data_IF_929892310060
#
_entry.id   IF_929892310060
#
_cell.length_a   1.000
_cell.length_b   1.000
_cell.length_c   1.000
_cell.angle_alpha   90.00
_cell.angle_beta   90.00
_cell.angle_gamma   90.00
#
_symmetry.space_group_name_H-M   'P 1'
#
loop_
_entity.id
_entity.type
_entity.pdbx_description
1 polymer ?
#
# COMPACT_ATOMS: atom_id res chain seq x y z
N UNK A 1 -14.59 -27.84 -3.80
CA UNK A 1 -15.23 -26.46 -3.42
C UNK A 1 -16.33 -26.23 -3.86
N UNK A 2 -17.47 -26.02 -2.94
CA UNK A 2 -18.35 -25.66 -2.89
C UNK A 2 -18.88 -24.33 -3.93
N UNK A 3 -19.33 -24.45 -4.98
CA UNK A 3 -19.71 -22.99 -5.55
C UNK A 3 -21.08 -22.30 -4.94
N UNK A 4 -20.59 -21.02 -4.48
CA UNK A 4 -21.52 -20.54 -3.80
C UNK A 4 -22.59 -19.79 -4.93
N UNK A 5 -23.95 -20.05 -4.82
CA UNK A 5 -24.84 -19.23 -5.42
C UNK A 5 -24.28 -17.77 -5.68
N UNK A 6 -23.47 -17.16 -7.01
CA UNK A 6 -23.49 -16.05 -6.80
C UNK A 6 -24.82 -15.63 -8.03
N UNK A 7 -25.17 -14.14 -7.29
CA UNK A 7 -26.00 -13.52 -8.56
C UNK A 7 -24.52 -13.49 -9.71
N UNK A 8 -24.65 -12.76 -11.15
CA UNK A 8 -23.69 -12.44 -12.41
C UNK A 8 -23.25 -11.08 -11.53
N UNK A 9 -21.65 -11.20 -11.21
CA UNK A 9 -21.13 -10.83 -10.70
C UNK A 9 -20.81 -9.56 -11.96
N UNK A 10 -21.08 -8.17 -11.41
CA UNK A 10 -21.02 -6.79 -12.33
C UNK A 10 -19.81 -5.69 -11.88
N UNK A 11 -19.44 -6.02 -11.30
CA UNK A 11 -18.28 -5.03 -10.63
C UNK A 11 -17.42 -6.16 -9.56
N UNK A 12 -15.88 -5.84 -10.08
CA UNK A 12 -14.76 -5.79 -9.11
C UNK A 12 -13.85 -4.48 -9.22
N UNK A 13 -13.77 -4.58 -7.59
CA UNK A 13 -13.27 -3.70 -6.92
C UNK A 13 -11.81 -4.28 -6.58
N UNK A 14 -10.71 -3.90 -6.11
CA UNK A 14 -9.10 -3.75 -5.85
C UNK A 14 -9.26 -2.59 -4.69
N UNK A 15 -8.71 -3.43 -3.49
CA UNK A 15 -7.55 -2.54 -2.51
C UNK A 15 -6.31 -2.72 -3.79
N UNK A 16 -5.80 -0.90 -3.57
CA UNK A 16 -4.37 -0.88 -4.15
C UNK A 16 -3.11 -1.12 -3.45
N UNK A 17 -2.88 -1.11 -2.14
CA UNK A 17 -1.44 -1.37 -1.62
C UNK A 17 -1.66 -2.78 -1.09
N UNK A 18 -0.70 -3.00 -1.87
CA UNK A 18 -0.10 -4.81 -1.72
C UNK A 18 -1.50 -5.81 -2.35
N UNK A 19 -2.07 -5.20 -3.42
CA UNK A 19 -2.50 -5.72 -4.44
C UNK A 19 -2.74 -5.70 -5.78
N UNK A 20 -2.86 -4.77 -5.75
CA UNK A 20 -2.32 -3.88 -7.18
C UNK A 20 -0.42 -3.36 -6.75
N UNK A 21 -0.28 -2.41 -6.12
CA UNK A 21 1.22 -2.34 -6.23
C UNK A 21 1.97 -3.10 -4.86
N UNK A 22 2.90 -3.38 -5.51
CA UNK A 22 4.21 -3.64 -4.90
C UNK A 22 4.65 -2.72 -4.50
N UNK A 23 4.58 -3.09 -3.03
CA UNK A 23 4.74 -2.07 -1.66
C UNK A 23 6.39 -1.92 -1.84
N UNK A 24 7.47 -2.97 -1.80
CA UNK A 24 8.55 -3.60 -1.49
C UNK A 24 9.39 -2.64 -2.66
N UNK A 25 9.44 -2.82 -3.78
CA UNK A 25 9.46 -2.65 -5.31
C UNK A 25 8.93 -1.05 -5.15
N UNK A 26 8.14 -0.54 -4.70
CA UNK A 26 7.57 0.85 -4.50
C UNK A 26 8.24 1.65 -4.08
N UNK A 27 9.27 1.07 -2.70
CA UNK A 27 9.71 1.71 -1.69
C UNK A 27 11.23 1.72 -1.11
N UNK A 28 11.23 0.23 -1.42
CA UNK A 28 12.62 -0.32 -0.82
C UNK A 28 13.70 0.68 -1.73
N UNK A 29 13.86 1.16 -2.89
CA UNK A 29 15.25 1.80 -3.52
C UNK A 29 15.11 3.08 -2.69
N UNK A 30 13.82 3.83 -2.68
CA UNK A 30 14.42 4.94 -1.83
C UNK A 30 14.51 5.18 -0.29
N UNK A 31 14.75 3.97 0.21
CA UNK A 31 14.90 3.71 1.72
C UNK A 31 16.03 3.06 1.73
N UNK A 32 16.68 2.46 0.59
CA UNK A 32 18.20 1.80 0.72
C UNK A 32 18.83 2.80 0.79
N UNK A 33 18.90 4.43 -0.54
CA UNK A 33 19.58 5.19 -0.90
C UNK A 33 19.69 6.19 1.00
N UNK A 34 18.28 6.40 1.54
CA UNK A 34 18.55 7.14 2.49
C UNK A 34 18.98 6.43 3.76
N UNK A 35 18.59 4.89 4.04
CA UNK A 35 19.33 3.98 5.51
C UNK A 35 21.04 4.26 5.31
N UNK A 36 21.62 4.29 3.77
CA UNK A 36 22.91 4.17 3.67
C UNK A 36 23.30 5.51 3.83
N UNK A 37 22.47 6.61 3.79
CA UNK A 37 22.84 8.16 3.95
C UNK A 37 23.78 8.18 5.90
N UNK A 38 22.16 7.31 6.31
CA UNK A 38 22.54 7.43 7.81
C UNK A 38 23.17 6.42 8.33
N UNK A 39 23.98 5.79 7.67
CA UNK A 39 24.69 4.61 8.10
C UNK A 39 24.31 3.15 8.52
N UNK A 40 23.04 2.99 8.50
CA UNK A 40 22.00 2.09 8.66
C UNK A 40 22.65 0.20 7.92
N UNK A 41 22.83 -0.39 8.44
CA UNK A 41 23.38 -1.26 7.50
C UNK A 41 22.29 -2.64 7.62
N UNK A 42 21.08 -2.56 8.03
CA UNK A 42 19.70 -3.58 7.64
C UNK A 42 19.19 -3.22 5.91
N UNK A 43 18.45 -3.79 5.88
CA UNK A 43 17.34 -4.08 4.29
C UNK A 43 16.38 -2.98 4.28
N UNK A 44 15.88 -2.82 3.25
CA UNK A 44 14.82 -1.76 2.76
C UNK A 44 14.20 -2.77 3.10
N UNK A 45 13.83 -4.00 2.24
CA UNK A 45 13.08 -4.52 1.49
C UNK A 45 12.38 -5.03 3.08
N UNK A 46 13.38 -5.57 3.89
CA UNK A 46 12.76 -6.12 5.48
C UNK A 46 12.12 -4.38 6.41
N UNK A 47 12.85 -3.57 6.07
CA UNK A 47 12.02 -2.47 7.03
C UNK A 47 10.91 -1.95 6.19
N UNK A 48 11.05 -1.86 4.79
CA UNK A 48 9.29 -1.77 4.35
C UNK A 48 8.12 -2.94 4.57
N UNK A 49 8.44 -4.24 4.63
CA UNK A 49 7.53 -5.33 5.45
C UNK A 49 7.18 -4.62 6.70
N UNK A 50 8.14 -4.49 7.30
CA UNK A 50 8.08 -4.26 8.92
C UNK A 50 7.13 -2.99 9.10
N UNK A 51 7.36 -1.62 8.48
CA UNK A 51 6.24 -0.67 8.71
C UNK A 51 4.97 -0.82 7.77
N UNK A 52 4.99 -1.60 6.82
CA UNK A 52 3.88 -2.02 6.56
C UNK A 52 2.73 -2.96 8.03
N UNK A 53 3.02 -3.95 8.23
CA UNK A 53 2.65 -4.50 9.12
C UNK A 53 2.45 -3.69 10.43
N UNK A 54 3.12 -2.58 10.68
CA UNK A 54 2.92 -1.30 12.06
C UNK A 54 1.70 -0.92 11.20
N UNK A 55 1.60 -0.24 9.74
CA UNK A 55 0.42 0.18 9.76
C UNK A 55 -0.34 -0.32 9.60
N UNK A 56 -0.60 -1.43 9.21
CA UNK A 56 -1.85 -2.67 9.37
C UNK A 56 -2.79 -2.72 11.32
N UNK A 57 -1.17 -3.02 11.75
CA UNK A 57 -2.05 -2.81 12.99
C UNK A 57 -2.28 -1.09 13.61
N UNK A 58 -1.98 -0.33 13.24
CA UNK A 58 -2.01 1.08 13.77
C UNK A 58 -3.57 1.73 13.28
N UNK A 59 -3.87 1.29 12.08
CA UNK A 59 -5.03 1.59 11.01
C UNK A 59 -6.36 1.21 11.29
N UNK A 60 -6.69 -0.01 12.64
CA UNK A 60 -7.23 -0.01 13.16
C UNK A 60 -7.47 0.00 14.86
N UNK A 61 -6.66 0.96 15.03
CA UNK A 61 -6.73 1.24 16.47
C UNK A 61 -8.02 1.95 16.49
N UNK A 62 -8.31 2.96 15.67
CA UNK A 62 -9.62 3.92 15.78
C UNK A 62 -10.54 3.08 16.10
N UNK A 63 -10.55 2.05 15.15
CA UNK A 63 -12.33 1.55 14.66
C UNK A 63 -12.38 0.58 16.18
N UNK A 64 -11.63 0.09 16.31
CA UNK A 64 -11.93 -0.80 17.57
C UNK A 64 -11.96 0.55 19.12
N UNK A 65 -11.39 1.20 18.81
CA UNK A 65 -12.01 2.00 20.08
C UNK A 65 -13.17 3.15 19.67
N UNK A 66 -14.21 2.83 18.45
CA UNK A 66 -15.18 3.41 17.93
C UNK A 66 -14.68 5.22 17.85
N UNK A 67 -13.73 5.55 17.53
CA UNK A 67 -13.23 6.92 17.33
C UNK A 67 -13.10 7.04 15.54
N UNK A 68 -13.37 8.41 15.49
CA UNK A 68 -13.24 8.56 13.92
C UNK A 68 -11.51 8.12 13.03
N UNK A 69 -11.92 7.38 12.15
CA UNK A 69 -10.40 7.07 11.52
C UNK A 69 -9.53 8.32 11.11
N UNK A 70 -8.24 7.72 11.69
CA UNK A 70 -7.40 8.50 11.22
C UNK A 70 -6.98 8.96 9.85
N UNK A 71 -6.68 9.97 9.27
CA UNK A 71 -6.20 9.51 7.51
C UNK A 71 -5.08 8.49 7.15
N UNK A 72 -5.41 7.79 6.19
CA UNK A 72 -4.45 6.69 6.07
C UNK A 72 -3.16 7.71 6.14
N UNK A 73 -2.84 8.62 5.20
CA UNK A 73 -1.58 9.19 5.35
C UNK A 73 -0.84 9.44 6.75
N UNK A 74 -2.06 9.80 7.51
CA UNK A 74 -0.91 10.41 8.56
C UNK A 74 -0.67 8.91 9.22
N UNK A 75 -1.37 8.03 9.12
CA UNK A 75 -1.13 7.32 9.72
C UNK A 75 0.56 6.27 9.15
N UNK A 76 0.32 6.29 8.25
CA UNK A 76 1.41 5.78 7.23
C UNK A 76 2.66 6.50 7.78
N UNK A 77 3.11 8.20 7.86
CA UNK A 77 4.23 8.67 7.99
C UNK A 77 4.73 8.47 9.54
N UNK A 78 3.48 8.25 10.52
CA UNK A 78 3.61 8.61 11.81
C UNK A 78 4.09 6.77 12.13
N UNK A 79 3.88 5.61 11.62
CA UNK A 79 3.82 4.15 11.61
C UNK A 79 6.02 4.37 10.89
N UNK A 80 5.79 5.17 10.01
CA UNK A 80 7.45 4.96 9.47
C UNK A 80 8.52 5.62 10.74
N UNK A 81 8.08 6.71 11.37
CA UNK A 81 8.64 7.43 12.08
C UNK A 81 8.92 6.78 13.28
N UNK A 82 7.78 6.27 13.74
CA UNK A 82 7.95 5.14 14.66
C UNK A 82 8.88 4.17 14.70
N UNK A 83 8.75 3.51 13.39
CA UNK A 83 9.70 2.42 13.19
C UNK A 83 11.41 2.87 12.88
N UNK A 84 11.20 3.74 12.62
CA UNK A 84 12.95 4.22 12.42
C UNK A 84 13.18 4.72 13.85
N UNK A 85 12.73 5.09 15.12
CA UNK A 85 12.98 5.61 15.60
C UNK A 85 13.22 4.23 16.49
N UNK A 86 12.68 3.02 16.35
CA UNK A 86 12.81 2.10 17.00
C UNK A 86 14.04 1.39 16.27
N UNK A 87 14.38 1.45 15.21
CA UNK A 87 15.49 1.32 14.73
C UNK A 87 17.10 1.92 14.93
N UNK A 88 16.61 2.63 15.20
CA UNK A 88 17.91 4.04 16.04
C UNK A 88 18.02 4.49 14.29
N UNK A 89 17.49 4.77 13.48
CA UNK A 89 17.51 5.21 12.13
C UNK A 89 17.25 7.31 12.51
N UNK A 90 18.35 7.99 12.45
CA UNK A 90 18.16 9.42 12.53
C UNK A 90 17.45 9.81 11.40
N UNK A 91 16.58 10.38 11.80
CA UNK A 91 15.39 10.94 10.75
C UNK A 91 14.49 12.35 11.04
N UNK A 92 14.60 13.19 10.56
CA UNK A 92 13.46 14.28 10.42
C UNK A 92 12.24 13.73 9.83
N UNK A 93 11.18 15.06 9.67
CA UNK A 93 9.77 14.74 9.70
C UNK A 93 9.75 14.88 7.83
N UNK A 94 10.83 15.25 7.22
CA UNK A 94 11.07 16.24 5.86
C UNK A 94 11.45 14.53 5.10
N UNK A 95 12.62 14.03 6.05
CA UNK A 95 13.03 13.17 5.50
C UNK A 95 11.79 12.02 5.41
N UNK A 96 10.64 11.85 6.15
CA UNK A 96 9.84 10.75 5.97
C UNK A 96 8.77 11.28 5.16
N UNK A 97 8.90 12.75 5.12
CA UNK A 97 7.96 13.19 3.76
C UNK A 97 8.57 12.52 2.30
N UNK A 98 9.45 13.01 2.52
CA UNK A 98 10.23 12.55 1.02
C UNK A 98 10.15 10.89 0.63
N UNK A 99 10.51 10.18 1.44
CA UNK A 99 10.24 8.82 1.44
C UNK A 99 9.13 8.00 1.09
N UNK A 100 7.97 8.79 1.50
CA UNK A 100 6.77 8.31 1.23
C UNK A 100 6.34 9.21 -0.08
N UNK A 101 7.08 10.03 -0.71
CA UNK A 101 6.46 11.08 -1.59
C UNK A 101 7.31 10.57 -2.86
N UNK A 102 8.44 11.83 -2.86
CA UNK A 102 9.37 11.90 -3.58
C UNK A 102 10.30 10.77 -4.59
N UNK A 103 10.53 9.92 -3.13
CA UNK A 103 11.79 9.20 -3.35
C UNK A 103 10.59 7.42 -3.29
N UNK A 104 9.32 7.67 -3.16
CA UNK A 104 8.75 6.25 -3.64
C UNK A 104 8.67 6.06 -5.00
N UNK A 105 8.35 5.06 -5.88
CA UNK A 105 8.35 4.97 -7.38
C UNK A 105 7.23 4.03 -7.46
N UNK A 106 5.71 4.51 -7.47
CA UNK A 106 4.89 3.53 -7.33
C UNK A 106 5.13 2.19 -8.95
N UNK A 107 5.50 1.06 -8.09
CA UNK A 107 5.22 -0.05 -9.04
C UNK A 107 4.43 -1.02 -8.99
N UNK A 108 3.53 -1.55 -10.12
CA UNK A 108 2.66 -2.49 -10.07
C UNK A 108 3.54 -4.00 -9.83
N UNK A 109 2.49 -4.95 -9.39
CA UNK A 109 2.85 -6.61 -9.34
C UNK A 109 3.54 -6.33 -11.31
N UNK A 110 4.10 -7.32 -11.41
CA UNK A 110 3.81 -7.64 -13.16
C UNK A 110 3.01 -8.07 -13.74
N UNK A 111 1.89 -9.13 -13.16
CA UNK A 111 0.72 -9.47 -13.55
C UNK A 111 -0.83 -8.80 -13.81
N UNK A 112 0.10 -7.46 -13.05
CA UNK A 112 -1.44 -6.57 -12.49
C UNK A 112 -2.37 -6.29 -14.18
N UNK A 113 -1.05 -5.60 -14.84
CA UNK A 113 -1.81 -5.12 -16.29
C UNK A 113 -2.19 -6.05 -16.77
N UNK A 114 -1.76 -7.07 -17.11
CA UNK A 114 -2.59 -8.27 -18.06
C UNK A 114 -3.63 -8.88 -17.61
N UNK A 115 -3.93 -9.18 -16.03
CA UNK A 115 -4.63 -9.37 -15.46
C UNK A 115 -5.80 -8.40 -15.02
N UNK A 116 -6.23 -7.18 -15.14
CA UNK A 116 -7.07 -6.11 -15.24
C UNK A 116 -7.52 -6.42 -16.74
N UNK A 117 -6.36 -6.44 -17.77
CA UNK A 117 -6.63 -6.27 -19.23
C UNK A 117 -7.85 -7.53 -19.49
N UNK A 118 -7.48 -8.81 -18.94
CA UNK A 118 -8.20 -9.83 -19.11
C UNK A 118 -9.90 -9.66 -18.17
N UNK A 119 -10.27 -8.61 -17.79
CA UNK A 119 -11.40 -8.56 -16.92
C UNK A 119 -12.13 -7.83 -17.01
N UNK A 120 -11.20 -6.65 -17.92
CA UNK A 120 -12.24 -5.35 -18.79
C UNK A 120 -12.54 -6.22 -20.05
N UNK A 121 -12.43 -7.04 -20.33
CA UNK A 121 -12.90 -8.17 -21.11
C UNK A 121 -12.04 -7.79 -22.64
N UNK A 122 -12.12 -9.77 -23.39
CA UNK A 122 -11.94 -9.41 -24.76
C UNK A 122 -13.14 -10.29 -25.61
N UNK A 123 -13.11 -10.29 -26.59
CA UNK A 123 -14.35 -10.81 -26.90
C UNK A 123 -14.80 -12.28 -26.98
N UNK A 124 -14.07 -13.45 -25.73
CA UNK A 124 -14.72 -14.28 -25.20
C UNK A 124 -15.36 -14.47 -23.69
N UNK A 125 -15.11 -13.06 -22.88
CA UNK A 125 -15.05 -13.27 -21.49
C UNK A 125 -16.24 -12.01 -21.34
N UNK A 126 -16.90 -11.80 -20.27
CA UNK A 126 -18.64 -10.59 -19.68
C UNK A 126 -17.17 -9.73 -19.42
N UNK A 127 -17.34 -8.34 -20.01
CA UNK A 127 -16.34 -7.30 -19.63
C UNK A 127 -17.52 -7.06 -18.09
N UNK A 128 -16.21 -6.88 -16.89
CA UNK A 128 -16.73 -6.48 -15.67
C UNK A 128 -16.12 -5.59 -15.27
N UNK A 129 -16.87 -4.30 -15.06
CA UNK A 129 -16.33 -2.72 -14.24
C UNK A 129 -15.44 -3.14 -13.08
N UNK A 130 -14.17 -2.71 -13.38
CA UNK A 130 -13.24 -2.59 -12.34
C UNK A 130 -13.21 -1.14 -12.15
N UNK A 131 -12.95 -1.25 -10.64
CA UNK A 131 -12.91 -0.16 -9.85
C UNK A 131 -11.55 -0.19 -8.39
N UNK A 132 -10.97 0.87 -8.26
CA UNK A 132 -10.16 1.00 -6.93
C UNK A 132 -10.63 1.28 -5.89
N UNK A 133 -10.85 0.52 -4.71
CA UNK A 133 -11.62 0.78 -3.43
C UNK A 133 -9.97 0.96 -2.36
N UNK A 134 -10.20 2.47 -2.41
CA UNK A 134 -8.60 2.54 -1.91
C UNK A 134 -9.25 3.74 -0.27
N UNK A 135 -8.41 2.98 0.78
CA UNK A 135 -8.30 3.82 1.78
C UNK A 135 -7.64 5.34 2.01
N UNK A 136 -7.38 6.15 1.15
CA UNK A 136 -7.23 7.27 0.59
C UNK A 136 -8.15 8.39 0.78
N UNK A 137 -9.54 7.85 0.17
CA UNK A 137 -10.22 8.73 0.45
C UNK A 137 -11.60 7.87 0.25
N UNK A 138 -12.73 7.87 1.05
CA UNK A 138 -13.75 7.75 0.57
C UNK A 138 -14.77 7.65 -0.95
N UNK A 139 -13.96 8.07 -1.83
CA UNK A 139 -14.53 9.04 -3.00
C UNK A 139 -13.64 7.87 -3.95
N UNK A 140 -14.56 6.77 -4.94
CA UNK A 140 -14.32 5.92 -6.20
C UNK A 140 -13.28 7.10 -6.93
N UNK A 141 -12.09 6.89 -7.40
CA UNK A 141 -11.58 7.26 -8.25
C UNK A 141 -11.71 6.47 -9.41
N UNK A 142 -13.02 6.55 -9.97
CA UNK A 142 -13.46 6.74 -11.48
C UNK A 142 -13.76 7.86 -12.14
#
# INVERSE_FOLDING_TARGET
MQKLPLEPIVAITFDMYGTLLDLVASFAPGFEVFMKSKGYLGRADEVVRAWEIAYLHETNVDSLLGRPRTPFEVIRRFTLGALFSKLKISHTKEDIEELVTTMATPTLFPDVIESLTRLQGNSTWPSYQTAILNRLTGRSML
#
